data_IF_648285708689
#
_entry.id   IF_648285708689
#
_cell.length_a   1.000
_cell.length_b   1.000
_cell.length_c   1.000
_cell.angle_alpha   90.00
_cell.angle_beta   90.00
_cell.angle_gamma   90.00
#
_symmetry.space_group_name_H-M   'P 1'
#
loop_
_entity.id
_entity.type
_entity.pdbx_description
1 polymer ?
#
# COMPACT_ATOMS: atom_id res chain seq x y z
N UNK A 1 -10.38 24.04 -16.62
CA UNK A 1 -10.13 22.71 -16.94
C UNK A 1 -9.87 21.94 -15.31
N UNK A 2 -10.95 21.03 -14.94
CA UNK A 2 -11.13 20.42 -13.33
C UNK A 2 -10.24 19.00 -14.13
N UNK A 3 -8.95 19.10 -14.03
CA UNK A 3 -8.30 17.51 -14.66
C UNK A 3 -8.59 16.98 -13.47
N UNK A 4 -9.37 15.91 -13.34
CA UNK A 4 -9.39 14.64 -12.73
C UNK A 4 -9.62 14.75 -11.07
N UNK A 5 -8.83 15.68 -10.30
CA UNK A 5 -9.20 15.86 -9.45
C UNK A 5 -10.56 16.12 -8.01
N UNK A 6 -11.67 16.26 -8.75
CA UNK A 6 -12.96 16.50 -8.12
C UNK A 6 -13.37 15.23 -8.23
N UNK A 7 -13.23 14.30 -9.17
CA UNK A 7 -14.11 12.54 -9.66
C UNK A 7 -12.87 12.00 -8.64
N UNK A 8 -11.68 11.96 -8.21
CA UNK A 8 -10.71 10.99 -7.10
C UNK A 8 -11.17 11.51 -5.89
N UNK A 9 -11.15 12.93 -5.42
CA UNK A 9 -11.77 13.18 -4.25
C UNK A 9 -13.57 12.62 -3.86
N UNK A 10 -14.11 12.05 -4.67
CA UNK A 10 -15.49 11.16 -4.08
C UNK A 10 -15.34 10.19 -4.15
N UNK A 11 -14.34 9.29 -4.59
CA UNK A 11 -14.25 8.44 -5.10
C UNK A 11 -13.31 7.50 -3.60
N UNK A 12 -12.08 8.28 -3.22
CA UNK A 12 -11.16 8.44 -2.82
C UNK A 12 -11.10 9.03 -1.50
N UNK A 13 -10.91 8.63 -0.01
CA UNK A 13 -10.57 9.67 0.96
C UNK A 13 -9.58 10.21 1.10
N UNK A 14 -8.35 9.57 0.68
CA UNK A 14 -6.96 10.31 0.85
C UNK A 14 -6.24 9.30 -0.82
N UNK A 15 -5.37 10.14 -1.37
CA UNK A 15 -4.36 9.79 -2.33
C UNK A 15 -3.07 9.64 -1.75
N UNK A 16 -1.93 8.62 -1.79
CA UNK A 16 -0.61 8.91 -1.09
C UNK A 16 0.13 8.99 -2.63
N UNK A 17 1.33 9.81 -2.58
CA UNK A 17 2.01 9.32 -3.81
C UNK A 17 3.41 9.64 -3.01
N UNK A 18 3.80 8.40 -3.90
CA UNK A 18 5.39 7.62 -3.78
C UNK A 18 6.32 7.93 -4.46
N UNK A 19 7.13 7.85 -4.29
CA UNK A 19 8.30 7.83 -5.71
C UNK A 19 9.40 6.71 -5.65
N UNK A 20 9.12 5.60 -6.15
CA UNK A 20 9.93 4.51 -6.07
C UNK A 20 11.55 5.10 -6.97
N UNK A 21 12.48 4.56 -6.96
CA UNK A 21 13.76 4.68 -7.13
C UNK A 21 13.76 4.10 -9.33
N UNK A 22 14.76 4.33 -9.82
CA UNK A 22 14.89 3.43 -11.19
C UNK A 22 15.97 2.59 -11.03
N UNK A 23 15.60 1.02 -11.25
CA UNK A 23 16.24 -0.06 -10.28
C UNK A 23 17.98 -0.05 -10.98
N UNK A 24 17.84 0.57 -12.58
CA UNK A 24 19.21 1.06 -12.85
C UNK A 24 20.32 1.80 -12.21
N UNK A 25 19.71 2.96 -11.33
CA UNK A 25 20.07 4.86 -11.50
C UNK A 25 19.85 4.50 -10.01
N UNK A 26 20.13 3.70 -8.93
CA UNK A 26 20.52 3.97 -7.47
C UNK A 26 21.30 3.10 -6.99
N UNK A 27 22.08 3.41 -5.94
CA UNK A 27 23.14 2.31 -5.06
C UNK A 27 22.83 1.00 -4.84
N UNK A 28 21.53 1.50 -4.19
CA UNK A 28 20.85 0.06 -3.10
C UNK A 28 19.07 0.22 -4.01
N UNK A 29 18.46 -0.20 -5.20
CA UNK A 29 17.38 0.49 -5.46
C UNK A 29 16.15 -0.68 -4.17
N UNK A 30 16.45 -2.14 -4.11
CA UNK A 30 15.77 -2.89 -3.68
C UNK A 30 15.54 -2.56 -2.23
N UNK A 31 16.54 -1.66 -1.31
CA UNK A 31 16.02 -1.14 -0.19
C UNK A 31 15.64 0.32 -0.42
N UNK A 32 15.97 0.60 -1.17
CA UNK A 32 14.67 2.31 -1.54
C UNK A 32 13.30 1.85 -1.63
N UNK A 33 13.56 0.90 -2.81
CA UNK A 33 11.20 0.26 -3.18
C UNK A 33 11.09 -0.09 -1.80
N UNK A 34 11.85 -1.06 -0.92
CA UNK A 34 11.13 -1.27 -0.09
C UNK A 34 10.68 0.22 1.40
N UNK A 35 11.53 0.82 1.40
CA UNK A 35 10.77 1.84 1.95
C UNK A 35 10.17 2.94 1.52
N UNK A 36 9.65 3.12 -0.30
CA UNK A 36 8.92 3.10 -0.15
C UNK A 36 7.34 2.57 -0.05
N UNK A 37 7.02 1.48 0.62
CA UNK A 37 6.26 0.61 0.88
C UNK A 37 6.26 0.96 2.52
N UNK A 38 7.54 1.04 2.72
CA UNK A 38 7.33 1.02 4.73
C UNK A 38 7.03 2.03 4.80
N UNK A 39 6.60 3.44 4.00
CA UNK A 39 6.09 4.87 4.34
C UNK A 39 4.89 4.99 4.28
N UNK A 40 4.47 4.16 2.93
CA UNK A 40 3.38 4.59 2.31
C UNK A 40 1.99 3.99 2.21
N UNK A 41 2.34 2.87 3.20
CA UNK A 41 1.54 1.96 3.24
C UNK A 41 0.91 2.43 4.89
N UNK A 42 1.95 2.93 5.83
CA UNK A 42 0.87 3.63 6.89
C UNK A 42 0.65 4.58 7.09
N UNK A 43 1.32 5.31 6.56
CA UNK A 43 0.82 6.88 5.86
C UNK A 43 -0.92 7.10 5.04
N UNK A 44 -0.84 5.64 3.94
CA UNK A 44 -2.34 5.88 3.62
C UNK A 44 -3.42 5.27 4.64
N UNK A 45 -3.33 4.63 5.75
CA UNK A 45 -3.87 4.05 6.82
C UNK A 45 -4.39 5.32 7.59
N UNK A 46 -3.39 5.69 8.22
CA UNK A 46 -3.72 6.99 9.08
C UNK A 46 -4.26 8.09 8.24
N UNK A 47 -4.35 8.19 6.91
CA UNK A 47 -5.12 9.17 5.81
C UNK A 47 -6.58 8.97 5.85
N UNK A 48 -6.57 7.64 5.98
CA UNK A 48 -8.19 7.37 5.80
C UNK A 48 -8.78 7.38 7.21
N UNK A 49 -8.04 7.12 8.27
CA UNK A 49 -8.64 7.46 9.73
C UNK A 49 -9.14 8.40 9.65
N UNK A 50 -8.56 9.94 9.22
CA UNK A 50 -8.70 10.81 9.80
C UNK A 50 -7.75 12.14 10.90
N UNK A 51 -7.01 10.76 11.32
CA UNK A 51 -6.37 10.94 12.75
C UNK A 51 -5.09 11.39 12.22
N UNK A 52 -4.27 11.45 11.45
CA UNK A 52 -2.83 11.90 11.02
C UNK A 52 -2.17 12.99 11.54
N UNK A 53 -1.12 13.66 11.38
CA UNK A 53 -0.69 14.95 11.81
C UNK A 53 -0.72 15.46 10.91
N UNK A 54 -1.55 15.82 9.44
CA UNK A 54 -2.24 16.58 8.49
C UNK A 54 -3.61 16.34 8.46
N UNK A 55 -4.18 17.17 9.78
CA UNK A 55 -5.86 16.97 9.88
C UNK A 55 -6.63 17.77 8.90
N UNK A 56 -6.61 17.63 7.54
CA UNK A 56 -7.28 18.28 6.68
C UNK A 56 -8.06 18.15 5.52
N UNK A 57 -8.39 16.58 5.44
CA UNK A 57 -9.15 15.60 4.48
C UNK A 57 -10.39 14.79 4.58
N UNK A 58 -10.32 14.45 5.93
CA UNK A 58 -11.51 13.17 5.74
C UNK A 58 -12.42 14.09 7.09
N UNK A 59 -13.66 14.28 6.21
CA UNK A 59 -14.81 14.20 7.36
C UNK A 59 -15.39 13.40 8.42
N UNK A 60 -14.79 13.33 9.29
CA UNK A 60 -15.40 12.53 10.32
C UNK A 60 -16.82 12.26 10.04
N UNK A 61 -17.16 10.99 9.47
CA UNK A 61 -18.54 11.01 9.74
C UNK A 61 -19.48 11.00 11.20
N UNK A 62 -19.48 11.96 11.82
CA UNK A 62 -20.35 12.09 12.35
C UNK A 62 -21.81 11.52 12.97
N UNK A 63 -21.69 10.22 13.98
CA UNK A 63 -22.87 9.22 13.99
C UNK A 63 -23.09 7.80 13.08
N UNK A 64 -22.11 7.11 13.63
CA UNK A 64 -22.41 5.43 13.39
C UNK A 64 -22.18 4.70 14.74
N UNK A 65 -23.30 4.12 15.51
CA UNK A 65 -22.85 3.26 16.21
C UNK A 65 -22.09 1.88 15.49
N UNK A 66 -21.25 1.29 16.51
CA UNK A 66 -20.70 0.12 16.36
C UNK A 66 -20.55 -0.86 15.30
N UNK A 67 -20.39 -0.05 14.05
CA UNK A 67 -20.17 -0.79 13.01
C UNK A 67 -18.16 -0.71 12.81
N UNK A 68 -17.71 -2.35 12.72
CA UNK A 68 -16.23 -2.49 12.05
C UNK A 68 -15.93 -1.68 11.23
N UNK A 69 -14.96 -0.42 11.65
CA UNK A 69 -14.17 0.25 10.55
C UNK A 69 -13.58 -0.15 9.55
N UNK A 70 -13.84 -0.74 8.66
CA UNK A 70 -13.69 -1.38 7.40
C UNK A 70 -12.40 -0.12 6.87
N UNK A 71 -11.13 -0.03 6.49
CA UNK A 71 -10.18 0.63 6.15
C UNK A 71 -9.17 -0.31 4.80
N UNK A 72 -9.67 0.46 3.70
CA UNK A 72 -9.47 -0.46 2.42
C UNK A 72 -7.93 0.55 1.83
N UNK A 73 -7.03 0.00 1.51
CA UNK A 73 -6.14 0.87 0.47
C UNK A 73 -5.65 0.14 -0.58
N UNK A 74 -5.74 0.94 -1.73
CA UNK A 74 -4.89 0.39 -3.19
C UNK A 74 -3.89 1.01 -3.25
N UNK A 75 -3.12 -0.20 -3.48
CA UNK A 75 -2.08 0.60 -4.70
C UNK A 75 -1.60 -0.39 -5.56
N UNK A 76 -0.48 -0.05 -6.63
CA UNK A 76 -0.31 -0.66 -7.57
C UNK A 76 1.03 -0.95 -7.56
N UNK A 77 1.59 -2.32 -7.69
CA UNK A 77 2.85 -2.98 -7.50
C UNK A 77 4.16 -2.28 -8.13
N UNK A 78 4.65 -1.32 -7.10
CA UNK A 78 5.75 -0.52 -6.98
C UNK A 78 6.98 -0.91 -7.56
N UNK A 79 7.52 -0.33 -8.53
CA UNK A 79 9.00 -0.73 -9.09
C UNK A 79 8.71 -1.57 -10.61
N UNK A 80 7.79 -2.28 -10.69
CA UNK A 80 7.18 -2.70 -11.58
C UNK A 80 6.85 -2.14 -12.85
N UNK A 81 7.30 -2.46 -14.36
CA UNK A 81 7.17 -1.44 -15.27
C UNK A 81 8.33 -0.79 -15.70
N UNK A 82 7.67 0.72 -15.41
CA UNK A 82 8.27 1.67 -15.92
C UNK A 82 9.87 2.37 -14.87
N UNK A 83 9.70 1.73 -13.74
CA UNK A 83 10.75 2.21 -12.86
C UNK A 83 12.13 0.89 -13.55
N UNK A 84 11.62 0.04 -13.46
CA UNK A 84 13.08 -1.24 -14.40
C UNK A 84 12.87 -2.15 -13.59
N UNK A 85 12.17 -2.17 -12.14
CA UNK A 85 12.56 -3.71 -11.14
C UNK A 85 12.03 -5.28 -12.04
N UNK A 86 12.65 -6.14 -12.69
CA UNK A 86 12.43 -7.08 -12.31
C UNK A 86 11.37 -7.48 -11.52
N UNK A 87 10.19 -8.46 -12.29
CA UNK A 87 8.94 -8.68 -11.83
C UNK A 87 9.02 -9.52 -10.74
N UNK A 88 9.65 -10.80 -10.64
CA UNK A 88 9.88 -10.84 -9.13
C UNK A 88 10.32 -10.89 -8.22
N UNK A 89 11.78 -9.85 -8.49
CA UNK A 89 12.02 -8.56 -7.01
C UNK A 89 11.24 -7.73 -6.99
N UNK A 90 10.03 -6.83 -7.59
CA UNK A 90 9.12 -6.03 -7.08
C UNK A 90 7.88 -7.31 -6.38
N UNK A 91 7.63 -7.91 -6.64
CA UNK A 91 6.60 -9.34 -6.04
C UNK A 91 7.40 -9.59 -4.59
N UNK A 92 8.48 -9.92 -4.30
CA UNK A 92 8.89 -10.33 -3.39
C UNK A 92 9.47 -9.24 -2.08
N UNK A 93 9.62 -7.67 -2.91
CA UNK A 93 9.56 -6.58 -2.10
C UNK A 93 8.15 -6.43 -1.61
N UNK A 94 7.72 -6.10 -2.49
CA UNK A 94 5.86 -6.15 -1.72
C UNK A 94 5.16 -6.71 -1.08
N UNK A 95 5.36 -8.22 -1.35
CA UNK A 95 5.09 -9.14 -0.41
C UNK A 95 5.63 -9.35 1.23
N UNK A 96 7.49 -8.87 1.40
CA UNK A 96 7.84 -8.44 2.44
C UNK A 96 7.08 -7.36 3.51
N UNK A 97 7.24 -6.16 2.47
CA UNK A 97 6.80 -5.17 3.57
C UNK A 97 5.25 -5.43 4.08
N UNK A 98 4.75 -5.63 2.66
CA UNK A 98 2.93 -5.60 2.99
C UNK A 98 3.09 -6.96 4.63
N UNK A 99 3.52 -7.96 4.34
CA UNK A 99 3.52 -9.27 5.62
C UNK A 99 4.22 -8.28 6.59
N UNK A 100 5.31 -7.55 6.69
CA UNK A 100 5.32 -6.84 7.87
C UNK A 100 5.03 -5.62 8.49
N UNK A 101 4.21 -4.82 7.68
CA UNK A 101 3.38 -3.92 8.19
C UNK A 101 2.34 -4.19 8.68
N UNK A 102 2.00 -5.73 8.18
CA UNK A 102 0.52 -6.54 9.21
C UNK A 102 1.00 -6.55 10.24
N UNK A 103 2.27 -7.24 10.60
CA UNK A 103 2.81 -7.60 11.85
C UNK A 103 2.85 -6.60 12.68
N UNK A 104 3.75 -5.77 12.31
CA UNK A 104 3.95 -4.33 12.58
C UNK A 104 2.78 -3.62 13.55
N UNK A 105 1.63 -3.59 12.77
CA UNK A 105 0.74 -3.05 13.28
C UNK A 105 -0.46 -3.74 13.85
N UNK A 106 -0.60 -3.51 15.12
CA UNK A 106 -1.71 -3.99 16.42
C UNK A 106 -2.90 -3.36 15.70
N UNK A 107 -3.75 -4.38 15.11
CA UNK A 107 -4.93 -3.50 13.95
C UNK A 107 -5.59 -3.81 15.56
N UNK A 108 -5.80 -3.63 16.59
CA UNK A 108 -6.92 -3.39 17.51
C UNK A 108 -8.34 -3.67 17.33
N UNK A 109 -8.14 -4.85 16.86
CA UNK A 109 -10.02 -5.33 16.33
C UNK A 109 -10.34 -5.29 15.14
N UNK A 110 -9.86 -3.62 14.27
CA UNK A 110 -9.87 -2.53 13.52
C UNK A 110 -9.35 -4.38 12.00
N UNK A 111 -10.65 -3.93 10.72
CA UNK A 111 -10.39 -5.13 9.45
C UNK A 111 -9.44 -4.08 8.73
N UNK A 112 -8.22 -3.87 8.82
CA UNK A 112 -7.41 -3.53 7.20
C UNK A 112 -7.10 -3.74 6.47
N UNK A 113 -7.42 -3.57 5.03
CA UNK A 113 -7.15 -4.34 3.77
C UNK A 113 -6.45 -3.65 3.00
N UNK A 114 -5.33 -4.01 2.38
CA UNK A 114 -4.34 -4.24 1.67
C UNK A 114 -4.72 -4.62 0.49
N UNK A 115 -5.07 -3.96 -0.58
CA UNK A 115 -4.73 -4.43 -2.14
C UNK A 115 -4.13 -4.04 -3.42
N UNK A 116 -3.18 -4.87 -4.03
CA UNK A 116 -2.23 -4.70 -4.62
C UNK A 116 -3.47 -4.85 -6.45
N UNK A 117 -2.91 -3.63 -7.04
CA UNK A 117 -3.16 -3.24 -8.55
C UNK A 117 -2.55 -4.38 -9.20
N UNK A 118 -2.75 -5.58 -9.74
CA UNK A 118 -2.01 -6.07 -10.46
C UNK A 118 -2.75 -6.40 -11.63
N UNK A 119 -1.87 -6.60 -12.54
CA UNK A 119 -2.30 -6.46 -14.46
C UNK A 119 -2.88 -8.01 -15.32
N UNK A 120 -2.32 -8.93 -14.10
CA UNK A 120 -2.78 -10.42 -15.00
C UNK A 120 -2.34 -11.33 -13.33
N UNK A 121 -2.67 -12.68 -14.19
CA UNK A 121 -3.27 -13.50 -12.89
C UNK A 121 -2.00 -14.42 -12.53
N UNK A 122 -0.81 -14.42 -13.48
CA UNK A 122 0.16 -15.01 -12.56
C UNK A 122 0.82 -13.94 -11.75
N UNK A 123 1.34 -12.77 -11.87
CA UNK A 123 2.07 -12.05 -11.65
C UNK A 123 0.88 -11.87 -9.88
N UNK A 124 -0.57 -11.99 -10.12
CA UNK A 124 -1.17 -12.43 -8.42
C UNK A 124 -0.76 -13.60 -7.86
N UNK A 125 -0.86 -14.78 -8.50
CA UNK A 125 -0.14 -15.87 -8.25
C UNK A 125 1.00 -15.49 -7.08
N UNK A 126 2.10 -15.33 -8.07
CA UNK A 126 3.47 -15.04 -8.02
C UNK A 126 3.28 -14.30 -6.28
N UNK A 127 2.66 -13.54 -6.11
CA UNK A 127 2.71 -12.23 -4.52
C UNK A 127 1.70 -12.88 -3.85
N UNK A 128 0.64 -13.97 -3.99
CA UNK A 128 -0.01 -14.72 -3.08
C UNK A 128 1.45 -15.81 -2.20
N UNK A 129 1.65 -16.61 -3.34
CA UNK A 129 2.86 -17.33 -3.03
C UNK A 129 3.74 -16.88 -2.07
N UNK A 130 4.31 -15.73 -2.92
CA UNK A 130 5.25 -14.71 -1.53
C UNK A 130 4.87 -14.29 -0.57
N UNK A 131 3.51 -14.01 -0.24
CA UNK A 131 2.83 -13.69 0.71
C UNK A 131 2.91 -15.38 1.79
N UNK A 132 2.37 -16.08 1.19
CA UNK A 132 1.90 -17.22 2.17
C UNK A 132 3.53 -17.77 2.36
N UNK A 133 4.64 -18.21 1.95
CA UNK A 133 6.22 -18.06 1.76
C UNK A 133 6.49 -17.44 3.03
N UNK A 134 6.21 -16.10 3.04
CA UNK A 134 6.76 -15.09 4.60
C UNK A 134 5.88 -15.04 5.95
N UNK A 135 4.85 -15.43 5.46
CA UNK A 135 4.37 -15.64 6.86
C UNK A 135 4.15 -16.95 7.70
N UNK A 136 5.03 -18.02 6.44
CA UNK A 136 5.28 -19.57 7.56
C UNK A 136 6.91 -19.41 7.86
N UNK A 137 7.48 -18.23 7.55
CA UNK A 137 8.80 -18.20 8.10
C UNK A 137 9.88 -18.28 7.18
N UNK A 138 9.49 -19.23 5.80
CA UNK A 138 10.47 -19.58 4.73
C UNK A 138 11.39 -18.12 4.53
N UNK A 139 12.40 -17.89 4.94
CA UNK A 139 13.45 -17.25 4.05
C UNK A 139 14.24 -17.74 3.04
#
# INVERSE_FOLDING_TARGET
TTWGGEELRREYGAVVHTAPPFYRHHDDPEGALARCYAESIPLAFEAAEGGGRFGFLCPTAEGSDDSHSHVRVAMPLLGAGCRGFPLDVAVRIAAKEAVRWRNDVGLGGRRCILSFGIPDRDVAGALIDAIIEREQGKE
#
